data_IF_931247856150
#
_entry.id   IF_931247856150
#
_cell.length_a   1.000
_cell.length_b   1.000
_cell.length_c   1.000
_cell.angle_alpha   90.00
_cell.angle_beta   90.00
_cell.angle_gamma   90.00
#
_symmetry.space_group_name_H-M   'P 1'
#
loop_
_entity.id
_entity.type
_entity.pdbx_description
1 polymer ?
#
# COMPACT_ATOMS: atom_id res chain seq x y z
N UNK A 1 -1.51 -15.63 2.33
CA UNK A 1 -0.86 -14.32 2.62
C UNK A 1 -0.53 -13.66 1.37
N UNK A 2 -0.33 -12.46 1.08
CA UNK A 2 -0.06 -11.88 -0.35
C UNK A 2 1.58 -11.87 -0.77
N UNK A 3 2.03 -12.80 -1.69
CA UNK A 3 3.75 -12.58 -1.51
C UNK A 3 4.08 -10.80 -2.24
N UNK A 4 3.54 -9.79 -2.76
CA UNK A 4 3.36 -8.88 -2.74
C UNK A 4 3.95 -8.34 -1.25
N UNK A 5 3.32 -8.18 -0.49
CA UNK A 5 3.16 -7.40 1.06
C UNK A 5 4.64 -8.54 1.71
N UNK A 6 4.88 -9.50 1.90
CA UNK A 6 5.52 -10.26 2.28
C UNK A 6 6.97 -9.76 1.79
N UNK A 7 7.47 -9.13 0.20
CA UNK A 7 8.51 -8.27 -0.20
C UNK A 7 8.81 -7.45 0.13
N UNK A 8 7.70 -6.54 0.24
CA UNK A 8 7.51 -5.36 1.16
C UNK A 8 8.57 -5.20 2.51
N UNK A 9 7.67 -5.77 3.18
CA UNK A 9 7.63 -6.50 4.56
C UNK A 9 9.46 -6.80 4.72
N UNK A 10 10.05 -7.55 4.01
CA UNK A 10 11.41 -8.05 3.50
C UNK A 10 12.30 -7.21 3.57
N UNK A 11 12.13 -5.69 3.41
CA UNK A 11 12.86 -4.76 2.47
C UNK A 11 12.54 -3.83 3.74
N UNK A 12 11.12 -3.57 4.20
CA UNK A 12 11.52 -2.43 5.29
C UNK A 12 11.56 -2.99 6.90
N UNK A 13 12.55 -1.78 7.64
CA UNK A 13 13.11 -2.44 9.03
C UNK A 13 11.86 -2.44 9.87
N UNK A 14 10.31 -1.64 9.57
CA UNK A 14 9.52 -1.47 10.66
C UNK A 14 7.98 -2.04 9.88
N UNK A 15 7.03 -2.39 10.31
CA UNK A 15 6.06 -3.12 9.96
C UNK A 15 4.87 -1.74 9.14
N UNK A 16 5.35 -0.98 9.86
CA UNK A 16 4.95 0.36 9.76
C UNK A 16 5.82 0.76 8.22
N UNK A 17 6.81 1.14 8.28
CA UNK A 17 7.54 1.09 6.72
C UNK A 17 6.80 0.09 5.45
N UNK A 18 6.90 -1.13 6.31
CA UNK A 18 6.49 -1.81 4.77
C UNK A 18 5.10 -1.35 4.19
N UNK A 19 4.35 -1.43 5.73
CA UNK A 19 3.03 -0.91 4.88
C UNK A 19 3.21 0.53 3.78
N UNK A 20 3.50 1.43 4.44
CA UNK A 20 3.50 2.66 3.59
C UNK A 20 4.52 2.70 2.28
N UNK A 21 5.79 1.91 2.10
CA UNK A 21 6.24 1.32 0.88
C UNK A 21 5.13 1.08 0.11
N UNK A 22 4.69 0.18 0.70
CA UNK A 22 3.47 -0.58 -0.37
C UNK A 22 2.57 0.10 -0.84
N UNK A 23 2.42 1.18 -0.17
CA UNK A 23 1.22 2.03 -0.25
C UNK A 23 1.75 3.24 -1.15
N UNK A 24 2.78 3.95 -1.40
CA UNK A 24 3.40 4.27 -1.81
C UNK A 24 3.54 3.63 -3.34
N UNK A 25 4.18 2.37 -3.15
CA UNK A 25 4.27 1.91 -4.49
C UNK A 25 2.96 1.69 -5.39
N UNK A 26 2.26 1.10 -4.93
CA UNK A 26 0.47 1.55 -5.51
C UNK A 26 0.40 2.90 -6.01
N UNK A 27 -0.08 3.65 -5.15
CA UNK A 27 -0.32 4.96 -5.21
C UNK A 27 0.26 5.72 -6.48
N UNK A 28 1.64 5.45 -6.34
CA UNK A 28 2.45 5.57 -7.98
C UNK A 28 2.50 5.19 -9.29
N UNK A 29 1.69 4.01 -9.22
CA UNK A 29 1.24 3.44 -10.56
C UNK A 29 -0.31 3.40 -10.66
N UNK A 30 -0.98 3.90 -9.66
CA UNK A 30 -2.36 4.84 -9.94
C UNK A 30 -2.05 5.78 -10.47
N UNK A 31 -1.09 6.71 -9.90
CA UNK A 31 -0.99 8.03 -10.49
C UNK A 31 -0.70 8.15 -12.39
N UNK A 32 0.24 6.99 -12.06
CA UNK A 32 1.11 7.05 -13.34
C UNK A 32 -0.18 6.26 -14.68
N UNK A 33 -1.32 5.80 -14.24
CA UNK A 33 -2.45 5.40 -14.54
C UNK A 33 -3.36 6.34 -15.25
N UNK A 34 -3.29 7.85 -14.94
CA UNK A 34 -3.85 8.80 -15.05
C UNK A 34 -4.83 9.09 -13.52
N UNK A 35 -4.98 7.84 -12.62
CA UNK A 35 -5.53 8.35 -11.21
C UNK A 35 -5.44 9.33 -10.42
N UNK A 36 -6.09 9.99 -9.68
CA UNK A 36 -6.21 10.82 -8.72
C UNK A 36 -5.41 11.12 -7.11
N UNK A 37 -4.92 11.43 -6.13
CA UNK A 37 -4.81 11.06 -4.84
C UNK A 37 -5.70 11.11 -4.41
N UNK A 38 -6.88 12.09 -4.68
CA UNK A 38 -8.33 12.35 -4.14
C UNK A 38 -9.03 11.03 -4.52
N UNK A 39 -8.93 10.82 -6.06
CA UNK A 39 -9.67 9.51 -5.96
C UNK A 39 -9.23 7.77 -5.20
N UNK A 40 -8.02 8.33 -5.16
CA UNK A 40 -7.08 7.17 -4.50
C UNK A 40 -7.47 7.14 -2.82
N UNK A 41 -7.57 8.38 -2.37
CA UNK A 41 -7.99 8.63 -1.12
C UNK A 41 -9.39 8.06 -0.40
N UNK A 42 -10.50 8.04 -1.81
CA UNK A 42 -11.54 8.17 -1.43
C UNK A 42 -11.82 6.66 -1.63
N UNK A 43 -11.49 5.77 -2.78
CA UNK A 43 -11.78 4.30 -2.96
C UNK A 43 -10.82 3.86 -2.85
N UNK A 44 -9.69 3.80 -3.00
CA UNK A 44 -8.81 2.95 -2.78
C UNK A 44 -7.82 2.89 -1.50
N UNK A 45 -8.43 3.73 -0.99
CA UNK A 45 -6.74 3.84 0.57
C UNK A 45 -7.97 2.77 1.43
N UNK A 46 -9.51 3.09 1.68
CA UNK A 46 -9.68 1.89 2.73
C UNK A 46 -9.67 0.62 2.40
N UNK A 47 -10.15 -0.25 0.62
CA UNK A 47 -9.90 -1.26 0.73
C UNK A 47 -8.72 -1.53 1.01
N UNK A 48 -7.18 -0.94 0.37
CA UNK A 48 -5.86 -1.10 0.91
C UNK A 48 -5.75 -1.57 2.49
N UNK A 49 -6.03 -0.58 3.10
CA UNK A 49 -6.43 -0.33 4.27
C UNK A 49 -6.99 -1.71 4.96
N UNK A 50 -7.91 -2.28 4.26
CA UNK A 50 -8.79 -3.75 4.63
C UNK A 50 -7.64 -4.62 4.99
N UNK A 51 -6.82 -5.14 3.13
CA UNK A 51 -6.90 -5.93 2.45
C UNK A 51 -5.08 -6.19 3.23
N UNK A 52 -4.28 -5.02 3.61
CA UNK A 52 -3.48 -4.92 4.11
C UNK A 52 -2.82 -3.91 5.67
N UNK A 53 -3.96 -4.22 6.27
CA UNK A 53 -3.91 -3.59 7.55
C UNK A 53 -3.06 -4.31 8.55
N UNK A 54 -3.66 -5.38 8.45
CA UNK A 54 -2.31 -6.59 9.36
C UNK A 54 -1.11 -6.72 9.47
N UNK A 55 -0.47 -5.81 8.44
CA UNK A 55 1.09 -5.66 8.34
C UNK A 55 1.18 -4.36 9.06
N UNK A 56 0.27 -4.21 10.26
CA UNK A 56 0.49 -2.84 11.02
C UNK A 56 0.38 -3.60 12.73
N UNK A 57 0.03 -5.05 12.18
CA UNK A 57 0.17 -5.99 13.76
C UNK A 57 1.35 -6.58 14.17
#
# INVERSE_FOLDING_TARGET
>A
MSVLAERFQARAQTPLGAYMLLQSALLSIWLANGGSVDEWSLRLAPAFRKRYGWMLA
#
